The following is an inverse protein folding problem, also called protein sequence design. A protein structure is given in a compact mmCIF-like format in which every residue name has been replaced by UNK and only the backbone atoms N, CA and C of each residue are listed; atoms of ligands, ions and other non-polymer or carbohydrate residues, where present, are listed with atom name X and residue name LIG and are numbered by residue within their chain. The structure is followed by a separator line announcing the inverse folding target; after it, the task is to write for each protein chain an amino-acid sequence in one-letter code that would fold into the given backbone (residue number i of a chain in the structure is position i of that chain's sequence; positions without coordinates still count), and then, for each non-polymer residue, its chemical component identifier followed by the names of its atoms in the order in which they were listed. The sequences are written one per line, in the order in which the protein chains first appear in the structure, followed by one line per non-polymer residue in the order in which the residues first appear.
data_IF_908198138504
#
_entry.id   IF_908198138504
#
_cell.length_a   1.000
_cell.length_b   1.000
_cell.length_c   1.000
_cell.angle_alpha   90.00
_cell.angle_beta   90.00
_cell.angle_gamma   90.00
#
_symmetry.space_group_name_H-M   'P 1'
#
loop_
_entity.id
_entity.type
_entity.pdbx_description
1 polymer ?
#
# COMPACT_ATOMS: atom_id res chain seq x y z
N UNK A 1 -7.26 -4.40 5.42
CA UNK A 1 -5.69 -4.04 5.59
C UNK A 1 -5.57 -2.32 5.40
N UNK A 2 -4.58 -1.85 6.02
CA UNK A 2 -3.95 -0.53 5.83
C UNK A 2 -2.31 -0.31 4.88
N UNK A 3 -2.66 0.14 4.01
CA UNK A 3 -1.33 0.31 2.91
C UNK A 3 -0.66 1.99 3.51
N UNK A 4 0.66 2.17 3.19
CA UNK A 4 1.02 3.03 3.77
C UNK A 4 2.10 3.63 2.63
N UNK A 5 2.08 4.42 1.90
CA UNK A 5 3.32 4.68 0.64
C UNK A 5 4.09 5.86 1.17
N UNK A 6 5.47 5.70 1.17
CA UNK A 6 5.95 7.13 1.22
C UNK A 6 6.76 7.46 -0.03
N UNK A 7 6.48 8.54 -0.19
CA UNK A 7 6.60 9.64 -1.49
C UNK A 7 7.67 10.13 -1.23
N UNK A 8 8.73 10.20 -2.22
CA UNK A 8 9.71 10.82 -2.10
C UNK A 8 9.83 12.34 -3.00
N UNK A 9 10.64 13.31 -2.37
CA UNK A 9 10.80 14.94 -2.86
C UNK A 9 9.69 15.97 -2.08
N UNK A 10 8.66 15.33 -1.30
CA UNK A 10 7.91 15.60 -0.94
C UNK A 10 7.46 14.90 0.72
N UNK A 11 8.32 15.27 1.95
CA UNK A 11 7.98 14.11 2.93
C UNK A 11 6.51 14.08 2.96
N UNK A 12 5.43 13.25 2.39
CA UNK A 12 4.17 12.81 2.87
C UNK A 12 4.29 11.55 2.60
N UNK A 13 3.22 10.64 3.75
CA UNK A 13 2.93 9.54 3.56
C UNK A 13 1.27 9.56 2.64
N UNK A 14 1.51 8.89 2.28
CA UNK A 14 -0.40 8.59 1.74
C UNK A 14 -0.70 7.00 2.50
N UNK A 15 -1.46 7.09 3.20
CA UNK A 15 -1.86 6.35 3.74
C UNK A 15 -3.32 5.73 3.10
N UNK A 16 -3.49 4.53 2.39
CA UNK A 16 -5.02 3.94 2.11
C UNK A 16 -5.56 2.29 2.67
N UNK A 17 -7.07 2.41 2.81
CA UNK A 17 -7.59 1.18 3.85
C UNK A 17 -7.61 0.05 2.45
N UNK A 18 -7.82 -0.63 2.30
CA UNK A 18 -7.79 -1.92 1.66
C UNK A 18 -9.06 -2.68 1.86
N UNK A 19 -10.18 -2.93 0.65
CA UNK A 19 -11.35 -3.77 1.01
C UNK A 19 -10.83 -4.91 1.61
N UNK A 20 -11.78 -5.58 1.50
CA UNK A 20 -11.69 -6.92 2.98
C UNK A 20 -11.17 -8.15 1.85
N UNK A 21 -11.36 -7.78 0.31
CA UNK A 21 -11.16 -8.85 -0.70
C UNK A 21 -10.42 -8.59 -1.25
N UNK A 22 -9.24 -7.78 -0.95
CA UNK A 22 -7.81 -7.55 -1.15
C UNK A 22 -7.32 -8.13 -0.82
N UNK A 23 -6.80 -9.46 -2.42
CA UNK A 23 -5.42 -10.22 -2.32
C UNK A 23 -4.28 -9.60 -2.08
N UNK A 24 -3.19 -10.08 -0.55
CA UNK A 24 -2.34 -9.65 -0.68
C UNK A 24 -0.58 -10.06 -1.57
N UNK A 25 -0.75 -11.50 -2.20
CA UNK A 25 -0.54 -11.92 -3.16
C UNK A 25 -0.25 -10.89 -4.41
N UNK A 26 -1.46 -10.74 -5.17
CA UNK A 26 -1.57 -10.11 -6.61
C UNK A 26 -1.03 -9.06 -6.31
N UNK A 27 -1.43 -7.99 -4.81
CA UNK A 27 -0.86 -6.61 -4.62
C UNK A 27 0.20 -6.13 -4.46
N UNK A 28 1.35 -7.51 -3.82
CA UNK A 28 2.59 -7.87 -4.09
C UNK A 28 3.42 -7.37 -5.58
N UNK A 29 2.60 -8.34 -6.55
CA UNK A 29 3.29 -8.75 -7.72
C UNK A 29 2.87 -7.35 -8.37
N UNK A 30 1.88 -6.93 -8.47
CA UNK A 30 1.24 -5.54 -8.94
C UNK A 30 2.63 -4.41 -8.73
N UNK A 31 2.59 -4.66 -7.22
CA UNK A 31 3.63 -3.51 -6.70
C UNK A 31 5.28 -3.69 -7.37
N UNK A 32 5.23 -4.76 -7.74
CA UNK A 32 6.63 -5.14 -7.79
C UNK A 32 6.95 -5.02 -9.75
N UNK A 33 5.65 -5.35 -10.46
CA UNK A 33 5.70 -4.85 -11.10
C UNK A 33 6.19 -3.44 -11.82
N UNK A 34 5.57 -2.65 -11.05
CA UNK A 34 5.48 -1.06 -11.06
C UNK A 34 6.70 -0.62 -10.71
N UNK A 35 7.40 -1.26 -9.41
CA UNK A 35 8.41 -0.75 -9.17
C UNK A 35 9.56 -0.92 -9.78
N UNK A 36 9.87 -2.40 -10.69
CA UNK A 36 10.65 -2.84 -11.43
C UNK A 36 10.97 -2.16 -13.03
N UNK A 37 10.01 -1.47 -13.04
CA UNK A 37 10.12 -0.56 -14.51
C UNK A 37 10.85 1.14 -14.14
N UNK A 38 10.75 1.45 -12.95
CA UNK A 38 11.17 2.52 -12.38
C UNK A 38 10.71 3.83 -13.26
N UNK A 39 9.55 3.04 -14.38
CA UNK A 39 8.93 4.18 -15.14
C UNK A 39 7.07 3.81 -15.11
N UNK A 40 6.57 5.11 -14.79
CA UNK A 40 5.31 5.14 -14.68
C UNK A 40 4.34 4.95 -13.57
N UNK A 41 3.12 5.08 -13.12
CA UNK A 41 2.10 5.29 -11.70
C UNK A 41 2.11 3.90 -11.49
N UNK A 42 2.13 3.65 -10.51
CA UNK A 42 1.17 2.92 -9.39
C UNK A 42 -0.24 3.19 -9.06
N UNK A 43 -0.99 2.44 -9.36
CA UNK A 43 -2.46 3.27 -9.28
C UNK A 43 -2.86 2.00 -8.10
N UNK A 44 -3.04 2.65 -7.03
CA UNK A 44 -3.99 1.83 -6.05
C UNK A 44 -5.76 2.54 -5.97
N UNK A 45 -6.42 1.40 -5.99
CA UNK A 45 -8.33 1.82 -4.83
C UNK A 45 -8.19 1.12 -3.64
N UNK A 46 -8.25 2.13 -2.57
CA UNK A 46 -8.99 2.33 -1.62
C UNK A 46 -10.62 0.99 -1.48
N UNK A 47 -11.21 1.08 -0.50
CA UNK A 47 -11.92 0.55 -0.15
C UNK A 47 -13.35 1.51 -0.63
N UNK A 48 -13.28 2.86 -0.42
CA UNK A 48 -14.56 3.98 -0.86
C UNK A 48 -14.25 3.91 -2.57
N UNK A 49 -13.40 3.47 -3.24
CA UNK A 49 -13.19 3.59 -4.47
C UNK A 49 -12.65 4.44 -4.91
N UNK A 50 -11.57 5.05 -3.81
CA UNK A 50 -10.89 6.30 -4.38
C UNK A 50 -9.41 5.60 -5.14
N UNK A 51 -9.11 6.08 -6.29
CA UNK A 51 -8.41 5.74 -7.25
C UNK A 51 -6.76 6.83 -6.65
N UNK A 52 -5.73 6.26 -6.47
CA UNK A 52 -4.44 7.22 -5.98
C UNK A 52 -3.28 6.84 -6.91
N UNK A 53 -2.85 7.50 -7.18
CA UNK A 53 -1.72 7.09 -8.60
C UNK A 53 -0.24 7.69 -8.28
N UNK A 54 0.95 7.06 -7.27
CA UNK A 54 2.21 7.64 -7.02
C UNK A 54 3.22 7.12 -8.25
N UNK A 55 4.26 7.80 -8.67
CA UNK A 55 4.94 7.56 -9.61
C UNK A 55 6.06 6.83 -9.19
N UNK A 56 5.96 5.17 -9.55
CA UNK A 56 7.21 4.19 -9.46
C UNK A 56 8.64 5.18 -8.91
N UNK A 57 8.68 5.71 -9.78
CA UNK A 57 10.40 6.53 -9.40
C UNK A 57 10.36 7.37 -8.58
N UNK A 58 8.99 7.49 -7.77
CA UNK A 58 9.39 8.46 -6.22
C UNK A 58 8.45 7.76 -4.98
N UNK A 59 8.21 6.34 -4.93
CA UNK A 59 8.23 6.06 -4.21
C UNK A 59 9.67 5.32 -3.27
N UNK A 60 9.32 5.74 -1.96
CA UNK A 60 10.38 5.92 -0.80
C UNK A 60 10.78 4.08 0.20
N UNK A 61 9.38 3.88 0.09
CA UNK A 61 8.67 3.15 1.02
C UNK A 61 7.35 2.42 0.93
N UNK A 62 6.88 0.88 1.26
CA UNK A 62 5.79 0.61 1.61
C UNK A 62 5.50 -0.26 2.35
N UNK A 63 4.78 0.38 3.12
CA UNK A 63 4.33 -0.61 4.43
C UNK A 63 2.64 -1.45 4.32
N UNK A 64 3.16 -2.16 4.77
CA UNK A 64 1.44 -3.17 3.90
C UNK A 64 1.55 -3.39 5.04
N UNK A 65 0.64 -3.15 6.49
CA UNK A 65 -0.23 -3.80 7.78
C UNK A 65 -0.73 -4.95 7.48
N UNK A 66 -0.43 -5.73 8.10
CA UNK A 66 -1.50 -7.16 8.25
C UNK A 66 -2.59 -7.13 9.05
N UNK A 67 -3.01 -7.93 8.20
CA UNK A 67 -4.63 -8.16 8.32
C UNK A 67 -5.11 -9.25 9.40
N UNK A 68 -4.31 -9.07 10.27
CA UNK A 68 -3.98 -9.93 11.75
C UNK A 68 -5.00 -9.32 12.22
N UNK A 69 -6.16 -9.73 13.30
CA UNK A 69 -7.11 -9.73 14.27
C UNK A 69 -5.63 -8.94 15.19
N UNK A 70 -6.11 -7.42 16.01
CA UNK A 70 -5.40 -6.88 17.01
C UNK A 70 -5.49 -8.44 17.87
N UNK A 71 -4.38 -8.85 18.53
CA UNK A 71 -3.99 -9.81 19.71
C UNK A 71 -4.70 -9.38 20.89
N UNK A 72 -5.68 -8.93 21.39
CA UNK A 72 -6.31 -8.29 22.54
C UNK A 72 -5.99 -9.59 23.69
N UNK A 73 -4.51 -9.12 23.86
CA UNK A 73 -4.03 -9.60 25.68
C UNK A 73 -4.11 -9.27 26.53
N UNK A 74 -5.90 -9.94 26.82
CA UNK A 74 -5.74 -9.43 28.56
C UNK A 74 -3.95 -10.42 28.89
N UNK A 75 -3.71 -9.91 29.67
CA UNK A 75 -2.46 -10.38 30.24
C UNK A 75 -2.77 -10.93 31.69
N UNK A 76 -2.77 -12.37 31.87
CA UNK A 76 -3.03 -12.92 32.85
C UNK A 76 -1.05 -13.05 33.28
#
# INVERSE_FOLDING_TARGET
MIIRIGVGDVAKEIQLEMGEDTDLSSLKSDIDNAISSSEGILWLTDKDGREIGVPASKITFIDIGSQAAPKIGFGA
#
